data_IF_556171618035
#
_entry.id   IF_556171618035
#
_cell.length_a   1.000
_cell.length_b   1.000
_cell.length_c   1.000
_cell.angle_alpha   90.00
_cell.angle_beta   90.00
_cell.angle_gamma   90.00
#
_symmetry.space_group_name_H-M   'P 1'
#
loop_
_entity.id
_entity.type
_entity.pdbx_description
1 polymer ?
#
# COMPACT_ATOMS: atom_id res chain seq x y z
N UNK A 1 -1.22 9.59 1.39
CA UNK A 1 -0.79 8.43 1.97
C UNK A 1 -0.40 7.13 1.64
N UNK A 2 -0.68 6.93 0.28
CA UNK A 2 -0.68 5.60 -0.03
C UNK A 2 -0.87 5.81 -1.99
N UNK A 3 0.46 5.56 -1.68
CA UNK A 3 0.48 5.71 -3.67
C UNK A 3 1.80 4.29 -4.11
N UNK A 4 1.61 3.69 -5.17
CA UNK A 4 2.69 2.78 -5.77
C UNK A 4 3.81 3.53 -6.30
N UNK A 5 5.44 3.41 -6.56
CA UNK A 5 5.61 3.46 -7.74
C UNK A 5 6.03 2.34 -8.54
N UNK A 6 6.47 2.17 -9.65
CA UNK A 6 7.39 1.62 -10.09
C UNK A 6 8.39 0.35 -9.64
N UNK A 7 8.80 0.92 -8.69
CA UNK A 7 9.52 -1.02 -7.69
C UNK A 7 8.34 -1.93 -7.48
N UNK A 8 7.19 -1.71 -7.48
CA UNK A 8 6.46 -2.17 -7.08
C UNK A 8 5.71 -2.80 -8.54
N UNK A 9 4.28 -1.70 -8.66
CA UNK A 9 3.76 -1.36 -10.22
C UNK A 9 3.20 0.27 -9.89
N UNK A 10 3.42 1.14 -11.40
CA UNK A 10 2.81 2.47 -10.71
C UNK A 10 2.38 2.32 -12.71
N UNK A 11 0.89 2.32 -12.20
CA UNK A 11 0.36 2.94 -13.98
C UNK A 11 0.84 3.53 -15.37
N UNK A 12 1.56 4.82 -14.07
CA UNK A 12 2.19 5.61 -15.22
C UNK A 12 3.37 6.06 -14.69
N UNK A 13 4.03 4.45 -14.86
CA UNK A 13 5.74 4.69 -14.32
C UNK A 13 6.20 5.83 -13.66
N UNK A 14 5.34 6.04 -12.60
CA UNK A 14 5.93 6.72 -11.29
C UNK A 14 7.23 6.41 -11.10
N UNK A 15 8.59 6.52 -10.60
CA UNK A 15 9.42 6.72 -9.83
C UNK A 15 9.16 7.39 -8.66
N UNK A 16 9.87 7.28 -7.49
CA UNK A 16 9.55 7.52 -6.12
C UNK A 16 9.75 9.44 -6.15
N UNK A 17 11.48 9.69 -6.61
CA UNK A 17 11.37 11.33 -7.13
C UNK A 17 10.33 12.07 -8.06
N UNK A 18 9.81 10.82 -8.80
CA UNK A 18 8.54 11.59 -9.61
C UNK A 18 7.50 12.10 -9.36
N UNK A 19 7.09 10.90 -7.96
CA UNK A 19 6.01 11.35 -7.53
C UNK A 19 6.12 12.58 -6.55
N UNK A 20 7.23 12.71 -5.83
CA UNK A 20 7.88 13.89 -4.84
C UNK A 20 7.85 14.80 -5.54
N UNK A 21 8.42 14.93 -6.75
CA UNK A 21 8.12 16.52 -7.78
C UNK A 21 6.82 16.26 -8.16
N UNK A 22 5.76 15.95 -8.21
CA UNK A 22 4.00 16.11 -8.51
C UNK A 22 3.57 16.55 -7.54
N UNK A 23 3.86 16.21 -6.12
CA UNK A 23 3.01 16.60 -5.10
C UNK A 23 3.77 17.42 -4.59
N UNK A 24 4.72 17.99 -5.10
CA UNK A 24 5.66 19.77 -4.97
C UNK A 24 4.88 20.51 -6.05
N UNK A 25 4.74 20.04 -7.02
CA UNK A 25 3.81 20.96 -8.20
C UNK A 25 2.53 21.21 -7.93
N UNK A 26 2.04 20.16 -7.41
CA UNK A 26 0.53 20.12 -7.01
C UNK A 26 0.29 20.64 -5.61
N UNK A 27 0.87 21.13 -4.78
CA UNK A 27 1.40 21.66 -3.62
C UNK A 27 0.31 20.92 -2.45
N UNK A 28 0.61 19.50 -2.69
CA UNK A 28 -0.08 18.69 -1.67
C UNK A 28 0.58 18.49 -0.40
N UNK A 29 -0.11 18.35 0.42
CA UNK A 29 0.45 18.44 2.42
C UNK A 29 1.05 17.71 2.59
N UNK A 30 1.05 16.38 2.15
CA UNK A 30 1.41 15.26 2.84
C UNK A 30 1.37 14.23 1.19
N UNK A 31 2.77 13.40 1.06
CA UNK A 31 2.43 12.11 0.33
C UNK A 31 2.93 10.70 0.83
N UNK A 32 2.78 9.92 0.61
CA UNK A 32 3.43 8.41 1.05
C UNK A 32 3.14 7.30 0.07
N UNK A 33 4.38 7.14 -0.34
CA UNK A 33 4.87 5.50 -1.46
C UNK A 33 4.58 4.49 -0.53
N UNK A 34 3.74 3.40 -0.88
CA UNK A 34 3.55 2.13 -0.13
C UNK A 34 3.81 1.20 -1.59
N UNK A 35 5.08 0.50 -1.44
CA UNK A 35 5.34 -0.34 -2.75
C UNK A 35 5.05 -1.59 -2.19
N UNK A 36 4.88 -2.88 -2.99
CA UNK A 36 4.55 -3.90 -2.66
C UNK A 36 5.65 -4.58 -2.21
N UNK A 37 6.00 -5.47 -1.02
CA UNK A 37 6.89 -6.74 -0.67
C UNK A 37 8.04 -5.92 -0.81
N UNK A 38 8.77 -4.70 -1.21
CA UNK A 38 10.06 -4.06 -1.09
C UNK A 38 10.03 -2.70 -0.55
N UNK A 39 11.09 -2.30 0.10
CA UNK A 39 11.53 -1.12 0.29
C UNK A 39 12.68 -0.23 -0.70
N UNK A 40 13.01 -0.46 -1.97
CA UNK A 40 13.84 0.13 -3.29
C UNK A 40 13.62 1.13 -3.33
N UNK A 41 12.32 2.14 -2.91
CA UNK A 41 12.28 3.54 -3.35
C UNK A 41 12.34 3.95 -2.09
N UNK A 42 12.31 3.82 -0.88
CA UNK A 42 12.38 4.56 0.32
C UNK A 42 13.61 5.37 0.47
N UNK A 43 14.49 5.05 0.40
CA UNK A 43 15.31 6.20 0.52
C UNK A 43 15.95 7.30 -0.49
N UNK A 44 15.13 6.65 -2.06
CA UNK A 44 15.33 7.60 -3.05
C UNK A 44 13.77 8.58 -2.90
N UNK A 45 13.12 8.46 -2.66
CA UNK A 45 11.36 9.37 -1.83
C UNK A 45 12.27 9.98 -1.33
N UNK A 46 12.61 9.59 0.20
CA UNK A 46 12.84 10.58 1.28
C UNK A 46 14.02 11.61 1.33
N UNK A 47 14.98 11.22 0.39
CA UNK A 47 15.89 12.05 0.22
C UNK A 47 14.87 13.17 -1.26
N UNK A 48 14.61 13.02 -1.91
CA UNK A 48 13.56 14.20 -3.31
C UNK A 48 12.41 14.52 -2.11
N UNK A 49 11.80 14.13 -1.35
CA UNK A 49 11.00 15.08 -0.42
C UNK A 49 11.53 16.15 0.31
N UNK A 50 12.66 15.50 0.79
CA UNK A 50 14.07 16.38 1.53
C UNK A 50 14.47 17.81 0.58
N UNK A 51 14.94 17.03 -0.48
CA UNK A 51 15.55 18.58 -1.69
C UNK A 51 14.52 18.85 -1.95
N UNK A 52 13.04 18.01 -2.42
CA UNK A 52 11.89 19.55 -2.72
C UNK A 52 11.48 20.34 -2.11
N UNK A 53 11.28 20.05 -0.72
CA UNK A 53 10.00 20.57 0.59
C UNK A 53 8.75 19.96 0.22
N UNK A 54 9.18 18.79 0.64
CA UNK A 54 7.78 17.83 0.89
C UNK A 54 7.78 17.02 1.70
N UNK A 55 6.53 17.34 2.67
CA UNK A 55 6.64 16.24 3.55
C UNK A 55 6.32 14.44 3.58
N UNK A 56 6.83 13.87 3.05
CA UNK A 56 7.26 12.47 2.41
C UNK A 56 7.08 11.52 3.46
N UNK A 57 6.32 10.19 3.45
CA UNK A 57 6.84 8.98 4.49
C UNK A 57 6.52 7.94 3.45
N UNK A 58 6.93 6.78 3.78
CA UNK A 58 7.34 5.54 2.79
C UNK A 58 7.20 4.71 3.70
N UNK A 59 6.25 3.38 3.13
CA UNK A 59 5.60 2.61 3.67
C UNK A 59 5.88 1.08 2.48
N UNK A 60 5.25 0.07 2.65
CA UNK A 60 5.14 -1.27 2.03
C UNK A 60 4.13 -1.73 2.36
N UNK A 61 3.55 -2.76 1.24
CA UNK A 61 2.14 -3.33 1.57
C UNK A 61 2.80 -4.57 1.04
N UNK A 62 2.15 -5.85 1.74
CA UNK A 62 2.04 -7.22 1.23
C UNK A 62 0.35 -7.92 1.73
N UNK A 63 0.51 -9.35 1.59
CA UNK A 63 -0.69 -9.60 1.94
C UNK A 63 -0.06 -11.13 3.07
N UNK A 64 -0.59 -11.54 4.09
CA UNK A 64 -0.16 -11.83 5.14
C UNK A 64 -1.41 -13.22 5.26
N UNK A 65 -0.85 -14.16 5.68
CA UNK A 65 -1.73 -15.44 6.51
C UNK A 65 -2.12 -14.79 8.04
N UNK A 66 -3.72 -14.71 8.32
CA UNK A 66 -4.13 -14.55 9.25
C UNK A 66 -5.17 -15.95 9.86
N UNK A 67 -4.37 -16.33 10.73
CA UNK A 67 -5.13 -18.01 11.04
C UNK A 67 -6.44 -17.73 12.23
N UNK A 68 -6.81 -16.71 12.78
CA UNK A 68 -7.80 -16.52 13.31
C UNK A 68 -9.09 -16.00 12.32
N UNK A 69 -8.50 -15.62 11.21
CA UNK A 69 -10.12 -15.77 9.99
C UNK A 69 -9.77 -16.86 9.03
N UNK A 70 -9.07 -17.83 9.54
CA UNK A 70 -8.71 -19.03 8.15
C UNK A 70 -9.84 -18.94 7.54
N UNK A 71 -11.09 -19.21 8.03
CA UNK A 71 -12.30 -19.70 6.99
C UNK A 71 -13.36 -18.16 6.42
N UNK A 72 -12.60 -17.16 6.71
CA UNK A 72 -12.98 -15.74 6.39
C UNK A 72 -12.39 -14.93 5.38
N UNK A 73 -13.03 -14.54 4.22
CA UNK A 73 -12.46 -13.80 3.80
C UNK A 73 -12.52 -11.79 4.25
N UNK A 74 -10.92 -11.44 4.54
CA UNK A 74 -10.80 -10.19 5.28
C UNK A 74 -10.95 -9.20 4.18
N UNK A 75 -9.43 -8.47 4.22
CA UNK A 75 -9.61 -7.35 2.86
C UNK A 75 -9.16 -8.27 1.15
N UNK A 76 -8.83 -9.16 1.13
CA UNK A 76 -8.42 -10.11 -0.21
C UNK A 76 -9.20 -11.07 -0.89
N UNK A 77 -10.10 -10.62 -1.45
CA UNK A 77 -11.20 -10.81 -2.25
C UNK A 77 -10.87 -12.01 -2.45
N UNK A 78 -11.69 -13.14 -2.33
CA UNK A 78 -12.19 -14.82 -2.37
C UNK A 78 -10.72 -15.46 -2.08
N UNK A 79 -10.27 -14.87 -0.71
CA UNK A 79 -8.92 -15.79 -0.68
C UNK A 79 -9.53 -15.63 1.30
N UNK A 80 -9.87 -16.72 1.67
CA UNK A 80 -9.74 -16.63 3.04
C UNK A 80 -8.51 -16.60 3.77
N UNK A 81 -8.71 -16.01 5.55
CA UNK A 81 -7.80 -16.54 5.73
C UNK A 81 -6.01 -15.21 5.46
N UNK A 82 -6.57 -14.63 4.32
CA UNK A 82 -5.18 -13.60 3.56
C UNK A 82 -5.76 -12.42 3.55
N UNK A 83 -5.37 -11.34 4.37
CA UNK A 83 -5.19 -9.93 4.50
C UNK A 83 -4.21 -8.95 3.99
N UNK A 84 -4.40 -8.23 3.24
CA UNK A 84 -3.52 -7.07 3.04
C UNK A 84 -3.32 -6.13 3.86
N UNK A 85 -1.74 -6.54 4.30
CA UNK A 85 -0.98 -5.98 5.49
C UNK A 85 0.02 -4.70 5.13
N UNK A 86 -0.08 -3.75 5.66
CA UNK A 86 1.31 -2.41 5.35
C UNK A 86 2.13 -2.47 6.48
N UNK A 87 3.20 -2.01 6.49
CA UNK A 87 4.24 -0.57 7.20
C UNK A 87 4.16 0.51 6.84
N UNK A 88 4.31 1.44 7.69
CA UNK A 88 4.35 2.58 6.84
C UNK A 88 5.34 3.89 8.09
N UNK A 89 6.05 4.79 7.53
CA UNK A 89 6.70 5.78 8.61
C UNK A 89 8.41 5.05 8.25
N UNK A 90 8.50 4.26 7.74
CA UNK A 90 10.05 3.70 7.42
C UNK A 90 10.83 4.98 7.05
N UNK A 91 11.73 5.45 8.16
CA UNK A 91 13.12 6.19 8.19
C UNK A 91 13.63 6.21 7.51
N UNK A 92 14.25 4.71 6.51
CA UNK A 92 15.53 4.29 5.61
C UNK A 92 14.95 3.17 5.27
N UNK A 93 15.20 2.63 3.54
CA UNK A 93 15.04 1.43 3.31
C UNK A 93 16.10 0.07 3.53
N UNK A 94 16.93 1.04 4.89
CA UNK A 94 17.76 -0.36 5.52
C UNK A 94 17.18 -1.38 6.02
N UNK A 95 17.36 -2.86 5.89
CA UNK A 95 16.75 -3.50 6.91
C UNK A 95 17.89 -3.93 7.40
N UNK A 96 17.62 -4.12 9.24
CA UNK A 96 18.85 -5.29 10.18
C UNK A 96 19.01 -6.87 9.57
N UNK A 97 19.94 -6.68 9.33
CA UNK A 97 20.29 -8.30 9.34
C UNK A 97 19.63 -8.98 9.72
N UNK A 98 19.17 -9.03 10.80
CA UNK A 98 18.21 -10.47 11.32
C UNK A 98 16.92 -10.85 11.02
N UNK A 99 16.21 -9.74 10.48
CA UNK A 99 15.00 -9.20 9.77
C UNK A 99 14.98 -9.77 8.14
N UNK A 100 16.13 -9.16 7.80
CA UNK A 100 16.71 -9.64 6.08
C UNK A 100 15.93 -10.48 5.48
N UNK A 101 16.53 -11.99 5.81
CA UNK A 101 15.55 -13.08 5.45
C UNK A 101 14.12 -12.52 5.19
N UNK A 102 13.19 -12.23 6.25
CA UNK A 102 12.21 -12.31 5.90
C UNK A 102 11.69 -11.07 4.92
N UNK A 103 12.19 -10.20 4.46
CA UNK A 103 11.94 -9.39 3.41
C UNK A 103 12.54 -10.08 2.29
N UNK A 104 13.31 -10.76 2.47
CA UNK A 104 13.69 -11.63 1.00
C UNK A 104 13.39 -12.71 0.95
N UNK A 105 12.13 -13.31 1.58
CA UNK A 105 11.39 -14.57 1.87
C UNK A 105 10.31 -13.81 1.14
N UNK A 106 9.80 -12.08 1.23
CA UNK A 106 8.65 -11.98 0.69
C UNK A 106 8.97 -12.04 -0.84
N UNK A 107 10.32 -11.48 -1.24
CA UNK A 107 10.36 -11.59 -2.83
C UNK A 107 10.28 -12.71 -3.61
N UNK A 108 10.89 -14.31 -2.92
CA UNK A 108 11.47 -15.00 -3.21
C UNK A 108 9.75 -15.98 -3.58
N UNK A 109 9.42 -15.63 -2.53
CA UNK A 109 7.65 -16.22 -2.29
C UNK A 109 6.73 -15.45 -3.80
N UNK A 110 6.78 -13.94 -4.07
CA UNK A 110 6.20 -13.46 -4.71
C UNK A 110 6.96 -13.61 -6.31
N UNK A 111 8.10 -14.21 -6.49
CA UNK A 111 8.76 -14.36 -7.75
C UNK A 111 8.14 -15.90 -8.21
N UNK A 112 8.08 -16.54 -7.42
CA UNK A 112 7.77 -17.79 -7.16
C UNK A 112 6.28 -18.44 -7.44
N UNK A 113 5.15 -17.33 -6.66
CA UNK A 113 3.99 -17.46 -7.47
C UNK A 113 3.71 -16.99 -9.08
N UNK A 114 4.85 -15.89 -8.83
CA UNK A 114 4.82 -15.34 -10.31
C UNK A 114 4.82 -16.39 -11.76
N UNK A 115 6.07 -17.24 -11.50
CA UNK A 115 6.22 -17.92 -12.86
C UNK A 115 5.65 -19.17 -12.40
N UNK A 116 4.57 -19.77 -11.66
CA UNK A 116 4.29 -20.99 -11.65
C UNK A 116 2.65 -20.64 -12.21
N UNK A 117 2.44 -19.00 -11.88
CA UNK A 117 1.47 -18.45 -12.91
C UNK A 117 1.40 -18.15 -14.01
N UNK A 118 2.59 -17.88 -14.89
CA UNK A 118 2.93 -17.63 -16.41
C UNK A 118 3.11 -19.26 -16.88
N UNK A 119 3.75 -20.18 -15.79
CA UNK A 119 3.29 -21.75 -16.53
C UNK A 119 2.14 -22.12 -16.81
N UNK A 120 1.11 -21.91 -16.11
CA UNK A 120 -0.48 -21.92 -16.35
C UNK A 120 -1.26 -21.33 -17.37
N UNK A 121 -0.43 -19.62 -17.67
CA UNK A 121 -0.60 -18.69 -18.52
C UNK A 121 -0.17 -19.26 -19.74
N UNK A 122 0.89 -19.36 -19.79
CA UNK A 122 1.86 -19.91 -21.16
C UNK A 122 0.72 -21.25 -21.74
N UNK A 123 0.57 -22.15 -20.93
CA UNK A 123 -0.10 -23.40 -21.86
C UNK A 123 -1.26 -22.88 -22.29
N UNK A 124 -2.22 -22.44 -21.45
CA UNK A 124 -3.53 -21.81 -21.97
C UNK A 124 -3.56 -20.67 -23.35
N UNK A 125 -2.39 -19.81 -22.90
CA UNK A 125 -2.67 -19.29 -24.60
C UNK A 125 -1.47 -19.64 -26.06
N UNK A 126 -0.99 -20.55 -25.36
CA UNK A 126 -0.56 -21.56 -26.60
C UNK A 126 -1.05 -21.10 -27.70
N UNK A 127 0.14 -20.79 -29.12
CA UNK A 127 1.12 -20.67 -29.19
C UNK A 127 2.20 -19.19 -28.59
N UNK A 128 1.31 -18.57 -27.85
CA UNK A 128 1.86 -17.63 -27.22
C UNK A 128 2.41 -17.61 -26.11
N UNK A 129 4.03 -17.31 -25.99
CA UNK A 129 4.46 -17.71 -24.44
C UNK A 129 5.40 -16.63 -23.88
N UNK A 130 5.40 -16.32 -22.74
CA UNK A 130 6.31 -15.80 -22.24
C UNK A 130 7.62 -16.42 -21.17
N UNK A 131 9.07 -15.93 -21.29
CA UNK A 131 9.54 -16.61 -20.75
C UNK A 131 9.96 -15.15 -19.39
N UNK A 132 9.63 -15.61 -17.78
CA UNK A 132 8.93 -14.68 -16.50
C UNK A 132 10.23 -14.25 -16.38
N UNK A 133 11.81 -14.52 -16.54
CA UNK A 133 13.41 -14.14 -16.49
C UNK A 133 13.75 -13.06 -17.58
N UNK A 134 13.17 -13.76 -18.74
CA UNK A 134 13.62 -12.27 -19.87
C UNK A 134 12.69 -11.68 -20.27
N UNK A 135 11.17 -11.82 -19.91
CA UNK A 135 10.24 -10.90 -20.13
C UNK A 135 9.22 -10.15 -19.62
N UNK A 136 9.50 -10.27 -18.20
CA UNK A 136 8.71 -9.76 -17.35
C UNK A 136 9.79 -9.21 -16.22
N UNK A 137 10.88 -10.05 -15.88
CA UNK A 137 11.82 -9.09 -14.58
C UNK A 137 12.40 -7.91 -15.21
N UNK A 138 13.04 -7.78 -15.94
CA UNK A 138 13.62 -6.35 -16.64
C UNK A 138 12.57 -5.52 -16.43
N UNK A 139 11.07 -5.36 -16.58
CA UNK A 139 9.72 -4.23 -16.22
C UNK A 139 9.39 -3.99 -15.01
N UNK A 140 10.51 -4.78 -14.27
CA UNK A 140 10.40 -4.38 -12.89
C UNK A 140 11.79 -3.71 -12.19
N UNK A 141 11.89 -2.24 -12.24
CA UNK A 141 13.22 -1.72 -11.39
C UNK A 141 12.88 -2.84 -10.21
N UNK A 142 14.15 -3.00 -9.07
CA UNK A 142 14.62 -3.95 -8.16
C UNK A 142 14.50 -5.54 -8.08
N UNK A 143 13.52 -5.70 -9.27
CA UNK A 143 13.44 -7.05 -9.48
C UNK A 143 12.60 -7.71 -8.59
N UNK A 144 11.07 -6.89 -8.66
CA UNK A 144 9.66 -7.20 -8.68
C UNK A 144 8.56 -7.09 -8.70
N UNK A 145 8.78 -7.49 -10.22
CA UNK A 145 7.62 -7.75 -10.87
C UNK A 145 6.20 -8.13 -10.16
N UNK A 146 5.07 -7.56 -10.60
CA UNK A 146 3.53 -7.97 -9.90
C UNK A 146 3.52 -8.88 -11.49
N UNK A 147 1.59 -9.46 -11.09
CA UNK A 147 0.84 -9.73 -12.24
C UNK A 147 0.63 -8.99 -13.54
N UNK A 148 0.54 -7.51 -13.04
CA UNK A 148 0.30 -5.98 -14.34
C UNK A 148 1.43 -6.27 -15.20
N UNK A 149 2.82 -6.57 -14.66
CA UNK A 149 4.06 -6.63 -15.50
C UNK A 149 3.88 -8.25 -16.57
N UNK A 150 3.40 -9.24 -15.82
CA UNK A 150 3.12 -10.32 -17.09
C UNK A 150 2.39 -10.46 -17.67
N UNK A 151 1.24 -9.22 -17.59
CA UNK A 151 -0.14 -8.93 -18.00
C UNK A 151 0.52 -8.22 -19.22
N UNK A 152 1.52 -6.86 -19.22
CA UNK A 152 2.28 -6.36 -19.87
C UNK A 152 3.08 -7.20 -20.65
N UNK A 153 3.84 -8.15 -20.73
CA UNK A 153 4.65 -9.20 -21.54
C UNK A 153 3.27 -9.90 -22.10
N UNK A 154 2.59 -10.50 -21.86
CA UNK A 154 1.65 -11.30 -22.85
C UNK A 154 0.86 -10.33 -23.74
N UNK A 155 0.41 -9.30 -23.42
CA UNK A 155 -0.67 -8.48 -24.53
C UNK A 155 1.17 -8.19 -25.32
N UNK A 156 2.11 -7.62 -24.96
CA UNK A 156 3.32 -7.82 -26.04
C UNK A 156 3.50 -9.03 -27.02
N UNK A 157 3.36 -10.02 -26.77
CA UNK A 157 3.95 -11.53 -27.54
C UNK A 157 2.53 -11.28 -28.23
N UNK A 158 1.48 -11.02 -27.45
CA UNK A 158 -0.27 -11.76 -28.43
C UNK A 158 0.08 -10.85 -29.54
N UNK A 159 0.31 -9.22 -29.17
CA UNK A 159 0.73 -8.46 -30.79
C UNK A 159 1.35 -8.63 -31.81
N UNK A 160 2.12 -9.89 -31.67
CA UNK A 160 3.46 -10.42 -32.61
C UNK A 160 2.38 -11.57 -33.61
N UNK A 161 1.44 -11.81 -33.01
CA UNK A 161 0.82 -12.60 -33.68
C UNK A 161 0.43 -12.49 -35.12
N UNK A 162 0.15 -13.26 -36.46
CA UNK A 162 -0.52 -12.49 -37.56
C UNK A 162 -1.70 -12.43 -37.51
N UNK A 163 -2.76 -12.62 -36.92
CA UNK A 163 -3.64 -11.95 -36.29
C UNK A 163 -4.21 -12.05 -34.57
N UNK A 164 -3.69 -10.75 -34.24
CA UNK A 164 -3.89 -10.93 -32.81
C UNK A 164 -5.58 -10.38 -32.14
N UNK A 165 -6.23 -9.99 -33.44
CA UNK A 165 -7.85 -10.47 -33.08
C UNK A 165 -8.41 -11.23 -32.77
N UNK A 166 -8.20 -12.49 -33.96
CA UNK A 166 -8.65 -13.83 -34.01
C UNK A 166 -7.95 -15.11 -32.99
N UNK A 167 -6.55 -14.16 -32.26
CA UNK A 167 -6.10 -15.14 -31.39
C UNK A 167 -6.78 -14.86 -30.14
N UNK A 168 -7.70 -13.58 -29.75
CA UNK A 168 -7.97 -13.57 -28.55
C UNK A 168 -9.38 -13.44 -28.33
N UNK A 169 -10.03 -13.01 -29.36
CA UNK A 169 -11.59 -13.76 -29.96
C UNK A 169 -11.45 -15.59 -29.28
N UNK A 170 -10.78 -16.08 -29.81
CA UNK A 170 -10.59 -17.83 -29.24
C UNK A 170 -10.32 -17.53 -27.85
N UNK A 171 -9.32 -17.25 -27.29
CA UNK A 171 -8.66 -16.86 -25.97
C UNK A 171 -9.93 -16.66 -24.90
N UNK A 172 -10.64 -15.63 -25.09
CA UNK A 172 -10.91 -15.01 -24.39
C UNK A 172 -12.88 -15.17 -24.78
N UNK A 173 -12.86 -16.21 -25.77
CA UNK A 173 -14.29 -16.25 -26.16
C UNK A 173 -15.74 -15.52 -26.30
N UNK A 174 -14.91 -13.83 -27.19
CA UNK A 174 -15.65 -13.05 -27.33
C UNK A 174 -15.55 -13.29 -28.71
N UNK A 175 -16.70 -12.08 -29.25
CA UNK A 175 -16.76 -12.03 -30.96
C UNK A 175 -16.17 -10.79 -31.11
N UNK A 176 -15.41 -11.31 -32.45
CA UNK A 176 -14.51 -10.89 -32.99
C UNK A 176 -14.59 -8.85 -33.06
N UNK A 177 -15.56 -8.54 -33.32
CA UNK A 177 -15.73 -6.85 -33.53
C UNK A 177 -15.66 -6.47 -32.10
N UNK A 178 -15.92 -7.04 -30.37
CA UNK A 178 -15.66 -6.35 -29.99
C UNK A 178 -14.26 -6.70 -29.02
N UNK A 179 -13.21 -7.89 -29.86
CA UNK A 179 -12.26 -7.80 -29.75
C UNK A 179 -11.12 -6.61 -30.24
N UNK A 180 -11.38 -6.49 -31.72
CA UNK A 180 -11.06 -5.33 -32.59
C UNK A 180 -11.40 -3.91 -31.64
N UNK A 181 -12.26 -3.66 -30.95
CA UNK A 181 -12.83 -2.73 -30.01
C UNK A 181 -11.81 -3.12 -28.79
N UNK A 182 -11.05 -3.77 -27.80
CA UNK A 182 -10.78 -3.63 -26.94
C UNK A 182 -9.18 -3.57 -27.38
N UNK A 183 -8.47 -4.39 -28.53
CA UNK A 183 -7.50 -4.17 -28.93
C UNK A 183 -7.30 -2.36 -29.25
N UNK A 184 -7.96 -1.90 -29.55
CA UNK A 184 -7.73 -0.23 -29.62
C UNK A 184 -7.99 0.56 -28.45
N UNK A 185 -8.09 -0.07 -27.13
CA UNK A 185 -8.30 0.01 -26.12
C UNK A 185 -7.13 -0.57 -24.70
N UNK A 186 -6.35 -0.40 -24.68
CA UNK A 186 -5.17 -1.13 -23.90
C UNK A 186 -5.79 -1.33 -22.73
N UNK A 187 -6.33 -0.66 -22.05
CA UNK A 187 -6.68 -0.79 -20.62
C UNK A 187 -7.73 -1.50 -20.38
N UNK A 188 -8.73 -1.21 -21.15
CA UNK A 188 -9.71 -2.12 -21.07
C UNK A 188 -9.85 -3.75 -21.60
N UNK A 189 -8.48 -3.58 -21.86
CA UNK A 189 -8.43 -5.18 -22.83
C UNK A 189 -6.93 -5.43 -21.66
N UNK A 190 -6.20 -4.52 -20.86
CA UNK A 190 -5.62 -5.45 -20.09
C UNK A 190 -6.34 -5.93 -18.89
N UNK A 191 -7.87 -4.57 -18.23
CA UNK A 191 -8.23 -5.82 -16.82
C UNK A 191 -9.58 -6.29 -17.55
N UNK A 192 -9.32 -7.23 -18.68
CA UNK A 192 -10.64 -8.05 -19.01
C UNK A 192 -9.44 -8.97 -19.16
N UNK A 193 -7.97 -8.55 -20.02
CA UNK A 193 -7.35 -10.23 -19.76
C UNK A 193 -6.59 -10.67 -18.50
N UNK A 194 -6.70 -9.93 -17.71
CA UNK A 194 -6.43 -9.92 -16.34
C UNK A 194 -7.32 -10.58 -15.63
N UNK A 195 -8.57 -9.89 -15.61
CA UNK A 195 -9.93 -10.52 -14.90
C UNK A 195 -10.13 -12.26 -15.38
N UNK A 196 -10.31 -12.51 -16.64
CA UNK A 196 -10.29 -13.70 -17.31
C UNK A 196 -8.97 -14.82 -16.53
N UNK A 197 -7.75 -14.38 -17.16
CA UNK A 197 -6.78 -15.19 -16.28
C UNK A 197 -6.32 -15.27 -15.54
N UNK A 198 -5.84 -14.58 -14.78
CA UNK A 198 -5.12 -14.32 -13.68
C UNK A 198 -6.09 -13.82 -12.17
N UNK A 199 -7.04 -13.96 -11.97
CA UNK A 199 -8.16 -13.71 -11.16
C UNK A 199 -8.80 -15.18 -10.89
N UNK A 200 -9.61 -15.33 -9.50
CA UNK A 200 -10.59 -16.41 -9.33
C UNK A 200 -11.40 -17.07 -10.32
N UNK A 201 -11.19 -18.56 -10.82
CA UNK A 201 -11.55 -19.04 -11.87
C UNK A 201 -10.97 -18.95 -13.10
N UNK A 202 -9.71 -17.92 -13.15
CA UNK A 202 -8.98 -18.02 -14.46
C UNK A 202 -7.70 -19.18 -14.55
N UNK A 203 -7.14 -18.89 -15.49
CA UNK A 203 -6.36 -20.17 -15.60
C UNK A 203 -4.83 -20.04 -14.91
N UNK A 204 -4.66 -19.12 -14.69
CA UNK A 204 -3.38 -19.06 -13.88
C UNK A 204 -3.70 -18.48 -12.52
N UNK A 205 -4.74 -18.54 -11.64
CA UNK A 205 -5.05 -18.19 -10.41
C UNK A 205 -4.96 -19.83 -9.44
N UNK A 206 -4.27 -19.72 -8.70
CA UNK A 206 -4.60 -20.44 -7.37
C UNK A 206 -4.68 -20.17 -6.08
N UNK A 207 -5.97 -20.71 -5.56
CA UNK A 207 -6.26 -20.09 -4.03
C UNK A 207 -4.97 -20.04 -3.27
N UNK A 208 -4.90 -19.37 -2.37
CA UNK A 208 -3.24 -19.05 -1.62
C UNK A 208 -4.00 -19.77 -0.43
N UNK A 209 -2.84 -20.42 0.11
CA UNK A 209 -2.61 -21.42 1.43
C UNK A 209 -1.55 -20.60 2.56
N UNK A 210 -1.64 -20.96 3.51
CA UNK A 210 -0.69 -20.54 4.40
C UNK A 210 0.81 -20.38 4.34
N UNK A 211 0.95 -21.10 3.31
CA UNK A 211 2.56 -21.19 2.79
C UNK A 211 2.95 -19.88 1.81
N UNK A 212 2.06 -19.38 1.17
CA UNK A 212 1.55 -18.39 0.19
C UNK A 212 2.12 -17.21 0.44
N UNK A 213 2.00 -16.55 1.97
CA UNK A 213 2.46 -15.15 2.78
C UNK A 213 3.11 -15.60 3.71
N UNK A 214 3.58 -14.68 4.58
CA UNK A 214 4.19 -14.42 5.89
C UNK A 214 2.67 -13.95 6.58
N UNK A 215 2.69 -14.71 8.25
CA UNK A 215 2.10 -14.81 9.62
C UNK A 215 2.10 -13.06 8.94
N UNK A 216 1.28 -12.69 9.87
CA UNK A 216 1.15 -10.78 10.45
C UNK A 216 2.27 -10.67 11.12
N UNK A 217 2.52 -11.48 12.07
CA UNK A 217 3.67 -11.56 13.11
C UNK A 217 5.22 -11.70 12.50
N UNK A 218 5.49 -12.39 11.60
CA UNK A 218 6.53 -11.91 10.54
C UNK A 218 7.03 -10.90 9.93
N UNK A 219 5.54 -10.13 9.66
CA UNK A 219 5.56 -8.98 8.94
C UNK A 219 5.61 -8.18 10.26
N UNK A 220 5.44 -7.62 11.02
CA UNK A 220 4.98 -6.44 12.25
C UNK A 220 6.53 -7.03 12.56
N UNK A 221 7.27 -7.84 12.52
CA UNK A 221 8.66 -8.14 13.39
C UNK A 221 9.76 -7.40 12.38
N UNK A 222 9.72 -7.32 10.77
CA UNK A 222 10.02 -7.11 10.13
C UNK A 222 9.70 -5.00 10.55
N UNK A 223 8.51 -4.92 9.99
CA UNK A 223 8.25 -3.41 9.83
C UNK A 223 8.85 -2.73 11.44
N UNK A 224 8.65 -3.32 12.64
CA UNK A 224 8.74 -3.00 14.01
C UNK A 224 10.48 -2.86 13.89
N UNK A 225 11.46 -3.88 13.48
CA UNK A 225 13.04 -3.66 13.65
C UNK A 225 13.37 -2.62 12.60
N UNK A 226 12.36 -2.50 11.21
CA UNK A 226 12.96 -1.20 10.59
C UNK A 226 12.69 0.08 10.92
N UNK A 227 12.08 0.20 11.90
CA UNK A 227 11.44 1.82 12.72
C UNK A 227 10.25 2.09 12.42
N UNK A 228 9.80 1.09 11.63
CA UNK A 228 8.22 1.86 11.20
C UNK A 228 6.89 1.39 11.92
N UNK A 229 6.15 1.94 11.59
CA UNK A 229 4.49 1.38 12.28
C UNK A 229 3.62 -0.43 11.61
N UNK A 230 3.47 -0.81 12.12
CA UNK A 230 2.65 -2.02 11.82
C UNK A 230 1.08 -1.15 11.22
N UNK A 231 0.45 -1.66 10.33
CA UNK A 231 -0.46 -0.84 9.37
C UNK A 231 -1.24 -1.65 9.08
N UNK A 232 -2.45 -1.53 9.76
CA UNK A 232 -3.26 -2.20 9.24
C UNK A 232 -4.32 -1.71 8.19
N UNK A 233 -4.83 -2.53 7.37
CA UNK A 233 -5.60 -1.66 6.03
C UNK A 233 -6.94 -2.28 6.06
N UNK A 234 -8.10 -1.93 5.51
CA UNK A 234 -9.51 -1.87 5.17
C UNK A 234 -9.87 -1.50 4.01
N UNK A 235 -10.70 -2.62 3.48
CA UNK A 235 -11.15 -3.02 1.83
C UNK A 235 -12.31 -1.56 2.28
N UNK A 236 -13.69 -2.26 2.49
CA UNK A 236 -14.70 -1.90 2.38
C UNK A 236 -15.79 -2.48 3.13
N UNK A 237 -16.01 -3.36 4.30
CA UNK A 237 -16.61 -3.30 5.18
C UNK A 237 -17.44 -4.40 4.68
N UNK A 238 -17.37 -5.12 3.60
CA UNK A 238 -18.60 -6.29 2.94
C UNK A 238 -18.35 -7.50 3.21
N UNK A 239 -16.87 -7.89 3.83
CA UNK A 239 -16.65 -9.76 4.03
C UNK A 239 -17.20 -9.53 5.01
N UNK A 240 -16.59 -11.05 5.22
CA UNK A 240 -16.78 -11.85 6.79
C UNK A 240 -16.45 -11.65 7.79
N UNK A 241 -14.87 -11.46 7.51
CA UNK A 241 -13.52 -10.94 8.55
C UNK A 241 -14.06 -9.31 8.56
N UNK A 242 -14.32 -8.59 7.48
CA UNK A 242 -14.50 -6.96 7.82
C UNK A 242 -15.73 -6.57 8.67
N UNK A 243 -16.79 -7.74 8.53
CA UNK A 243 -18.22 -7.15 9.36
C UNK A 243 -18.33 -7.62 10.73
N UNK A 244 -16.96 -8.51 11.23
CA UNK A 244 -16.72 -8.40 12.53
C UNK A 244 -15.39 -7.91 12.70
N UNK A 245 -15.89 -6.22 12.63
CA UNK A 245 -14.69 -5.07 12.68
C UNK A 245 -13.98 -5.03 13.89
N UNK A 246 -14.82 -5.08 14.95
CA UNK A 246 -14.52 -5.27 16.79
C UNK A 246 -13.45 -6.31 16.88
N UNK A 247 -13.69 -7.74 16.23
CA UNK A 247 -12.55 -8.90 16.59
C UNK A 247 -11.51 -8.35 15.66
N UNK A 248 -11.96 -7.84 14.53
CA UNK A 248 -10.37 -7.71 13.83
C UNK A 248 -9.72 -6.82 13.83
N UNK A 249 -10.26 -5.57 14.77
CA UNK A 249 -9.51 -4.25 14.69
C UNK A 249 -8.52 -4.69 16.65
N UNK A 250 -9.42 -5.60 17.43
CA UNK A 250 -9.17 -5.70 18.69
C UNK A 250 -8.25 -6.54 18.00
N UNK A 251 -7.95 -7.63 17.59
CA UNK A 251 -6.60 -8.45 17.40
C UNK A 251 -5.33 -7.80 16.54
N UNK A 252 -6.01 -6.82 15.83
CA UNK A 252 -5.06 -6.16 15.26
C UNK A 252 -4.39 -5.22 16.27
N UNK A 253 -4.46 -4.38 16.94
CA UNK A 253 -4.27 -3.92 18.27
C UNK A 253 -3.39 -4.54 19.03
N UNK A 254 -3.93 -5.72 19.68
CA UNK A 254 -3.19 -6.60 20.35
C UNK A 254 -1.77 -7.07 19.55
N UNK A 255 -1.58 -6.89 18.53
CA UNK A 255 -0.53 -7.17 17.94
C UNK A 255 0.38 -6.20 17.36
N UNK A 256 -0.32 -4.97 18.34
CA UNK A 256 0.59 -3.58 17.88
C UNK A 256 0.64 -2.97 16.55
N UNK A 257 -0.95 -2.97 15.59
CA UNK A 257 -1.01 -2.28 15.26
C UNK A 257 -1.29 -0.69 15.18
N UNK A 258 -0.65 0.48 14.78
CA UNK A 258 -0.35 1.65 15.22
C UNK A 258 -2.02 2.70 14.01
N UNK A 259 -1.63 2.37 12.72
CA UNK A 259 -2.36 2.94 12.16
C UNK A 259 -3.43 2.47 11.27
N UNK A 260 -4.66 2.64 11.01
CA UNK A 260 -5.32 2.32 9.82
C UNK A 260 -5.32 2.42 8.57
N UNK A 261 -4.79 2.23 6.96
CA UNK A 261 -5.23 2.53 6.22
C UNK A 261 -6.26 2.18 5.15
N UNK A 262 -6.87 3.26 4.88
CA UNK A 262 -8.28 3.05 3.88
C UNK A 262 -7.76 3.38 2.25
N UNK A 263 -8.56 2.74 1.46
CA UNK A 263 -8.53 3.47 -0.12
C UNK A 263 -9.90 3.91 -0.27
N UNK A 264 -9.99 5.38 0.37
CA UNK A 264 -11.81 5.47 0.16
C UNK A 264 -12.28 5.49 -1.07
N UNK A 265 -11.80 5.90 -2.03
CA UNK A 265 -12.38 6.46 -3.16
C UNK A 265 -13.35 4.76 -3.39
N UNK A 266 -12.94 3.98 -3.94
CA UNK A 266 -14.05 2.47 -3.63
C UNK A 266 -15.35 2.40 -2.96
N UNK A 267 -14.94 3.06 -1.65
CA UNK A 267 -16.06 2.74 -0.88
C UNK A 267 -17.36 3.94 -0.93
N UNK A 268 -17.17 4.70 -2.03
CA UNK A 268 -18.31 5.89 -2.48
C UNK A 268 -18.45 5.98 -4.06
N UNK A 269 -17.45 6.29 -4.64
CA UNK A 269 -17.67 6.78 -6.40
C UNK A 269 -18.16 5.24 -6.55
N UNK A 270 -19.42 4.84 -6.17
CA UNK A 270 -20.14 3.58 -7.10
C UNK A 270 -21.44 3.70 -7.63
N UNK A 271 -22.09 3.75 -8.72
CA UNK A 271 -22.80 3.49 -9.76
C UNK A 271 -24.50 3.70 -8.82
N UNK A 272 -24.01 1.93 -8.27
CA UNK A 272 -24.65 1.80 -7.61
C UNK A 272 -25.29 2.13 -6.38
N UNK A 273 -26.41 2.82 -5.88
CA UNK A 273 -26.89 3.67 -4.93
C UNK A 273 -27.11 2.38 -3.74
N UNK A 274 -27.58 1.41 -3.57
CA UNK A 274 -27.79 0.64 -2.46
C UNK A 274 -26.36 0.31 -2.27
N UNK A 275 -25.23 -0.31 -3.22
CA UNK A 275 -24.09 -0.60 -2.70
C UNK A 275 -23.45 0.80 -2.58
N UNK A 276 -23.50 1.97 -2.82
CA UNK A 276 -22.73 2.79 -2.20
C UNK A 276 -23.43 3.18 -0.40
N UNK A 277 -24.65 3.41 -0.74
CA UNK A 277 -25.17 3.26 0.95
C UNK A 277 -24.87 2.63 2.06
N UNK A 278 -24.88 1.32 1.41
CA UNK A 278 -23.39 0.00 2.04
C UNK A 278 -22.45 0.24 2.47
N UNK A 279 -21.37 0.54 1.63
CA UNK A 279 -20.08 1.10 1.65
C UNK A 279 -19.80 1.96 2.62
N UNK A 280 -20.53 3.33 2.24
CA UNK A 280 -20.42 4.49 2.80
C UNK A 280 -20.42 4.64 4.44
N UNK A 281 -21.91 3.77 4.80
CA UNK A 281 -22.10 3.23 5.80
C UNK A 281 -21.09 2.52 6.80
N UNK A 282 -20.40 1.65 5.84
CA UNK A 282 -19.45 0.74 6.85
C UNK A 282 -18.22 1.75 7.07
N UNK A 283 -18.47 2.41 5.91
CA UNK A 283 -16.56 3.24 6.14
C UNK A 283 -17.04 4.31 7.49
N UNK A 284 -18.12 4.38 7.67
CA UNK A 284 -18.25 5.35 9.03
C UNK A 284 -18.37 4.77 10.08
N UNK A 285 -18.42 3.48 10.28
CA UNK A 285 -18.60 2.32 11.31
C UNK A 285 -17.19 1.92 11.55
N UNK A 286 -16.52 1.71 10.45
CA UNK A 286 -14.94 1.23 10.87
C UNK A 286 -14.09 2.84 11.35
N UNK A 287 -14.34 4.38 11.04
CA UNK A 287 -13.61 5.28 11.01
C UNK A 287 -14.25 5.82 12.65
N UNK A 288 -15.38 5.33 13.28
CA UNK A 288 -15.72 5.64 13.97
C UNK A 288 -15.49 4.73 15.42
N UNK A 289 -15.14 3.45 15.21
CA UNK A 289 -14.39 2.20 15.49
C UNK A 289 -13.01 2.88 15.81
N UNK A 290 -12.68 3.30 15.10
CA UNK A 290 -10.82 3.49 14.49
C UNK A 290 -10.36 5.06 16.03
N UNK A 291 -12.16 5.55 15.67
CA UNK A 291 -11.63 6.66 16.66
C UNK A 291 -11.83 6.15 18.23
N UNK A 292 -12.74 5.62 18.85
CA UNK A 292 -12.67 5.08 19.84
C UNK A 292 -11.84 4.00 20.36
N UNK A 293 -10.80 3.37 19.52
CA UNK A 293 -9.95 2.30 19.83
C UNK A 293 -8.44 3.58 19.76
N UNK A 294 -8.30 4.75 19.47
CA UNK A 294 -7.35 5.63 19.44
C UNK A 294 -6.40 5.47 18.30
N UNK A 295 -6.85 5.25 17.06
CA UNK A 295 -6.34 4.59 15.95
C UNK A 295 -6.00 5.19 15.18
N UNK A 296 -5.06 6.10 14.87
CA UNK A 296 -5.04 7.40 13.70
C UNK A 296 -5.52 6.34 11.85
N UNK A 297 -6.41 7.17 11.39
CA UNK A 297 -6.16 6.77 10.05
C UNK A 297 -5.65 7.19 9.13
N UNK A 298 -5.32 6.75 7.82
CA UNK A 298 -4.88 7.48 6.63
C UNK A 298 -5.11 6.98 5.28
N UNK A 299 -5.14 7.43 4.42
CA UNK A 299 -6.18 7.49 3.01
C UNK A 299 -4.92 7.71 1.77
N UNK A 300 -5.21 6.74 0.82
CA UNK A 300 -4.33 7.43 -0.17
C UNK A 300 -4.89 6.46 -1.49
N UNK A 301 -4.72 6.87 -2.71
CA UNK A 301 -5.76 6.61 -4.07
C UNK A 301 -4.87 5.13 -4.62
N UNK A 302 -3.84 4.61 -3.89
CA UNK A 302 -3.41 3.73 -4.54
C UNK A 302 -2.09 3.69 -5.82
N UNK A 303 -2.91 4.51 -6.73
CA UNK A 303 -2.24 5.21 -7.88
C UNK A 303 -1.52 3.54 -8.90
N UNK A 304 -2.03 2.57 -8.45
CA UNK A 304 -1.30 1.43 -9.11
C UNK A 304 -2.18 1.13 -10.44
N UNK A 305 -3.32 1.63 -10.42
CA UNK A 305 -4.43 1.37 -12.13
C UNK A 305 -4.66 2.50 -12.96
N UNK A 306 -4.59 2.41 -14.24
CA UNK A 306 -5.38 3.61 -14.79
C UNK A 306 -6.05 4.00 -14.87
N UNK A 307 -6.27 5.40 -14.93
CA UNK A 307 -7.56 6.00 -14.22
C UNK A 307 -8.23 6.19 -12.92
N UNK A 308 -6.89 6.06 -11.91
CA UNK A 308 -7.25 6.10 -10.41
C UNK A 308 -6.85 8.08 -10.34
N UNK A 309 -7.62 8.65 -9.37
CA UNK A 309 -7.53 10.01 -9.23
C UNK A 309 -5.88 10.14 -8.78
N UNK A 310 -5.42 11.00 -8.67
CA UNK A 310 -3.91 11.65 -8.69
C UNK A 310 -4.01 11.55 -6.54
N UNK A 311 -5.44 12.47 -6.05
CA UNK A 311 -5.53 12.67 -5.27
C UNK A 311 -7.38 12.07 -5.23
N UNK A 312 -7.46 11.53 -3.59
CA UNK A 312 -8.90 11.39 -3.42
C UNK A 312 -9.71 12.53 -3.11
N UNK A 313 -11.10 12.93 -3.55
CA UNK A 313 -11.91 13.59 -3.12
C UNK A 313 -12.89 14.22 -2.29
N UNK A 314 -11.73 14.89 -1.20
CA UNK A 314 -12.09 15.00 0.30
C UNK A 314 -12.99 15.87 0.40
N UNK A 315 -13.74 16.58 -0.48
CA UNK A 315 -14.89 17.47 -0.64
C UNK A 315 -16.31 16.73 -0.93
N UNK A 316 -16.55 15.73 -0.99
CA UNK A 316 -17.55 14.54 -1.36
C UNK A 316 -17.92 14.70 -0.10
N UNK A 317 -19.17 14.55 -0.29
CA UNK A 317 -20.25 14.22 0.58
C UNK A 317 -19.81 13.45 1.92
N UNK A 318 -18.96 12.47 1.10
CA UNK A 318 -19.37 10.98 2.08
C UNK A 318 -17.59 11.26 2.29
N UNK A 319 -16.84 11.44 2.03
CA UNK A 319 -15.62 11.70 2.61
C UNK A 319 -15.13 13.04 3.38
N UNK A 320 -16.25 13.85 3.16
CA UNK A 320 -15.43 15.69 3.95
C UNK A 320 -15.82 15.24 5.20
N UNK A 321 -16.49 14.49 5.64
CA UNK A 321 -16.56 14.35 7.18
C UNK A 321 -15.75 13.53 7.94
N UNK A 322 -14.83 12.85 7.19
CA UNK A 322 -13.72 12.42 7.83
C UNK A 322 -12.24 12.86 7.12
N UNK A 323 -12.26 13.90 6.19
CA UNK A 323 -11.05 14.61 5.94
C UNK A 323 -10.52 15.08 7.17
N UNK A 324 -10.66 15.89 8.10
CA UNK A 324 -10.04 15.75 9.57
C UNK A 324 -9.05 14.65 10.34
N UNK A 325 -9.75 13.63 10.37
CA UNK A 325 -9.66 12.21 11.01
C UNK A 325 -7.98 11.61 9.74
N UNK A 326 -8.31 11.39 8.20
CA UNK A 326 -7.46 11.71 7.58
C UNK A 326 -6.10 12.27 7.64
N UNK A 327 -6.76 13.84 7.84
CA UNK A 327 -5.15 14.52 7.98
C UNK A 327 -4.16 14.50 9.48
N UNK A 328 -5.13 14.28 10.49
CA UNK A 328 -4.44 13.82 11.26
C UNK A 328 -3.81 12.73 11.73
N UNK A 329 -4.40 11.41 10.89
CA UNK A 329 -3.57 10.46 10.88
C UNK A 329 -2.30 10.67 9.89
N UNK A 330 -2.19 11.65 9.00
CA UNK A 330 -1.44 11.94 7.63
C UNK A 330 -0.01 12.77 8.77
N UNK A 331 -0.49 13.90 9.41
CA UNK A 331 0.59 14.19 10.37
C UNK A 331 1.04 13.67 11.48
N UNK A 332 0.51 12.59 11.95
CA UNK A 332 0.97 11.70 12.82
C UNK A 332 2.12 10.40 12.40
N UNK A 333 1.60 9.79 11.09
CA UNK A 333 2.87 8.66 10.66
C UNK A 333 4.19 9.96 10.10
N UNK A 334 3.49 11.29 9.87
CA UNK A 334 4.72 11.93 9.26
C UNK A 334 5.77 12.46 10.55
N UNK A 335 5.35 12.93 11.45
CA UNK A 335 5.98 13.49 12.97
C UNK A 335 6.39 12.09 13.64
N UNK A 336 6.20 11.06 13.32
CA UNK A 336 6.83 9.49 13.43
C UNK A 336 8.09 9.27 12.55
N UNK A 337 7.84 9.41 11.69
CA UNK A 337 8.36 9.50 10.19
C UNK A 337 10.17 9.95 10.78
N UNK A 338 9.81 11.77 10.87
CA UNK A 338 10.46 12.50 10.43
C UNK A 338 11.28 12.35 12.06
N UNK A 339 11.03 12.18 13.17
CA UNK A 339 11.68 11.47 14.35
C UNK A 339 12.52 10.51 14.47
N UNK A 340 11.41 9.59 14.20
CA UNK A 340 12.43 8.39 14.09
C UNK A 340 13.49 8.36 13.22
N UNK A 341 13.53 9.16 11.81
CA UNK A 341 14.72 9.10 11.21
C UNK A 341 15.76 10.20 11.61
N UNK A 342 15.88 11.08 12.54
CA UNK A 342 16.45 11.98 13.19
C UNK A 342 17.20 11.62 13.89
N UNK A 343 16.47 10.83 15.80
CA UNK A 343 17.18 10.04 16.22
C UNK A 343 16.53 8.77 17.48
N UNK A 344 16.42 8.31 16.42
CA UNK A 344 15.35 6.94 16.59
C UNK A 344 14.40 7.16 17.79
N UNK A 345 13.37 8.23 17.73
CA UNK A 345 12.56 8.51 18.74
C UNK A 345 11.27 8.49 18.27
N UNK A 346 11.04 7.27 17.40
CA UNK A 346 9.74 7.09 16.45
C UNK A 346 8.47 6.82 17.76
N UNK A 347 7.23 6.66 17.38
CA UNK A 347 6.11 6.03 18.15
C UNK A 347 6.64 4.97 18.69
N UNK A 348 7.01 3.61 18.25
CA UNK A 348 7.48 3.02 19.27
C UNK A 348 8.96 2.34 19.49
N UNK A 349 9.89 3.66 20.07
CA UNK A 349 10.96 3.44 20.37
C UNK A 349 10.66 3.69 21.90
N UNK A 350 11.77 2.78 23.03
CA UNK A 350 11.65 2.87 24.12
C UNK A 350 11.66 4.10 24.80
N UNK A 351 12.71 5.05 24.26
CA UNK A 351 11.82 6.54 24.65
C UNK A 351 10.77 7.45 25.03
N UNK A 352 9.41 7.02 23.27
CA UNK A 352 8.18 7.16 23.55
C UNK A 352 7.37 6.36 24.25
N UNK A 353 7.75 5.10 24.85
CA UNK A 353 7.36 4.04 25.73
C UNK A 353 7.34 4.76 26.85
N UNK A 354 8.60 5.10 27.18
CA UNK A 354 9.00 5.69 28.69
C UNK A 354 8.45 7.08 29.05
N UNK A 355 8.81 8.05 28.03
CA UNK A 355 7.68 9.48 28.39
C UNK A 355 6.90 9.64 27.92
N UNK A 356 6.25 8.86 27.29
CA UNK A 356 4.37 8.89 26.67
C UNK A 356 3.97 7.33 26.51
N UNK A 357 3.62 6.98 27.74
CA UNK A 357 3.01 5.67 28.13
C UNK A 357 2.04 5.36 27.30
N UNK A 358 0.77 6.12 26.90
CA UNK A 358 -0.41 6.13 26.85
C UNK A 358 -0.39 6.03 25.14
N UNK A 359 -1.28 4.90 24.41
CA UNK A 359 -1.34 5.37 22.92
C UNK A 359 -2.31 7.39 22.81
N UNK A 360 -2.92 7.41 23.64
CA UNK A 360 -3.22 8.35 23.39
C UNK A 360 -2.19 9.85 23.14
N UNK A 361 -1.59 9.66 24.01
CA UNK A 361 -0.25 10.96 24.36
C UNK A 361 0.49 10.63 23.31
N UNK A 362 1.03 9.81 22.93
CA UNK A 362 1.96 9.25 22.03
C UNK A 362 1.40 9.55 20.45
N UNK A 363 0.13 9.60 20.75
CA UNK A 363 -0.78 10.07 19.25
C UNK A 363 -0.36 10.76 19.36
N UNK A 364 -0.81 11.97 19.84
CA UNK A 364 -1.29 13.77 19.96
C UNK A 364 0.19 14.43 20.42
N UNK A 365 1.78 13.53 20.62
CA UNK A 365 2.75 14.18 20.76
C UNK A 365 3.89 13.59 18.65
N UNK A 366 3.11 12.74 18.33
CA UNK A 366 3.58 12.72 16.61
C UNK A 366 2.95 13.56 15.94
N UNK A 367 1.31 13.48 16.49
CA UNK A 367 0.24 14.67 15.33
C UNK A 367 1.20 15.77 15.64
N UNK A 368 1.34 16.48 16.59
CA UNK A 368 2.38 17.78 16.95
C UNK A 368 3.32 18.21 16.16
N UNK A 369 4.20 17.20 16.35
CA UNK A 369 5.64 16.74 15.89
C UNK A 369 5.33 17.34 14.42
N UNK A 370 4.69 16.21 13.61
CA UNK A 370 3.89 16.51 12.08
C UNK A 370 3.98 18.11 11.67
N UNK A 371 3.09 18.38 12.73
CA UNK A 371 2.21 19.92 12.26
C UNK A 371 3.42 20.98 12.19
N UNK A 372 4.08 20.80 13.28
CA UNK A 372 5.13 21.88 13.38
C UNK A 372 6.30 21.58 13.04
N UNK A 373 6.91 20.70 12.33
CA UNK A 373 7.70 20.33 11.58
C UNK A 373 7.57 20.69 10.20
N UNK A 374 8.57 21.53 9.45
CA UNK A 374 8.44 21.97 8.12
C UNK A 374 8.92 21.09 7.16
N UNK A 375 9.05 20.98 5.54
CA UNK A 375 9.25 20.09 4.75
C UNK A 375 10.77 20.11 5.16
N UNK A 376 11.61 19.45 3.99
CA UNK A 376 12.79 19.67 3.37
C UNK A 376 14.07 20.02 4.76
N UNK A 377 14.65 20.78 3.88
CA UNK A 377 16.12 20.70 4.54
C UNK A 377 16.05 21.67 5.81
N UNK A 378 15.29 22.46 5.74
CA UNK A 378 14.31 23.40 7.10
C UNK A 378 14.11 22.45 8.20
N UNK A 379 13.58 21.57 7.87
CA UNK A 379 12.73 20.46 8.73
C UNK A 379 14.31 19.73 9.35
N UNK A 380 14.92 19.45 8.45
CA UNK A 380 16.22 18.23 9.02
C UNK A 380 16.78 19.42 9.86
N UNK A 381 17.18 20.69 9.74
CA UNK A 381 17.76 21.43 10.28
C UNK A 381 17.53 21.77 11.87
N UNK A 382 16.32 22.13 11.89
CA UNK A 382 15.49 21.84 13.26
C UNK A 382 15.64 20.82 14.12
N UNK A 383 15.82 19.49 13.77
CA UNK A 383 15.59 17.91 14.01
C UNK A 383 16.95 18.17 14.69
N UNK A 384 17.95 18.23 13.41
CA UNK A 384 18.88 18.16 14.19
C UNK A 384 19.99 18.99 15.43
N UNK A 385 19.00 20.20 15.45
CA UNK A 385 19.17 21.25 17.01
C UNK A 385 18.55 19.67 17.87
N UNK A 386 17.79 18.74 18.25
CA UNK A 386 17.62 17.90 19.10
C UNK A 386 18.63 16.84 19.84
N UNK A 387 18.37 16.23 21.20
CA UNK A 387 18.98 15.49 21.31
C UNK A 387 18.18 14.14 22.04
N UNK A 388 18.82 13.29 22.19
CA UNK A 388 17.78 11.48 22.67
C UNK A 388 17.31 12.17 23.75
N UNK A 389 17.66 12.77 25.30
CA UNK A 389 18.01 13.08 26.11
C UNK A 389 16.78 13.84 26.56
N UNK A 390 16.41 14.75 25.71
CA UNK A 390 15.11 15.62 25.82
C UNK A 390 13.50 14.96 26.16
N UNK A 391 12.91 15.30 26.95
CA UNK A 391 11.52 15.41 27.34
C UNK A 391 10.46 15.69 26.25
N UNK A 392 9.56 15.01 26.04
CA UNK A 392 8.52 15.14 24.80
C UNK A 392 8.43 16.96 24.80
N UNK A 393 7.73 17.27 26.09
CA UNK A 393 7.83 18.97 26.01
C UNK A 393 9.06 20.28 25.38
N UNK A 394 10.56 19.60 25.92
CA UNK A 394 11.66 20.48 24.80
C UNK A 394 11.24 19.86 23.56
N UNK A 395 10.95 19.03 23.22
CA UNK A 395 11.00 18.49 21.69
C UNK A 395 10.07 19.85 21.17
N UNK A 396 9.05 19.42 21.42
CA UNK A 396 7.54 20.21 21.31
C UNK A 396 7.83 21.89 21.20
N UNK A 397 9.17 22.41 22.17
CA UNK A 397 9.16 23.70 22.38
C UNK A 397 10.56 24.10 21.21
N UNK A 398 11.02 23.47 21.51
CA UNK A 398 12.24 23.50 20.29
C UNK A 398 12.38 23.22 18.55
N UNK A 399 10.96 22.52 18.45
CA UNK A 399 10.26 22.54 16.73
C UNK A 399 9.44 23.80 16.50
N UNK A 400 8.66 23.98 17.97
CA UNK A 400 7.27 24.86 17.87
C UNK A 400 7.49 26.50 17.30
N UNK A 401 8.86 26.90 17.83
CA UNK A 401 9.21 28.38 17.43
C UNK A 401 9.34 28.93 19.01
#
# INVERSE_FOLDING_TARGET
>A
MHCHTFFSFNAYGHSPTSLAWLARRKGWKLVGIVDFDVLDGVDEFLAACTALGVRGVAGMETRVYVPEFATREINSPGEPGIAYHMGIGFPSGRVPEDVRPILAGLRARAAQRNRDMAARINAYLAPVTIDYDRDVLPLSPGGNPTERHMLVAYLRAASTQPDPAAFWTEKLRLPRQEVETLIGDTVRLQNLVRARLMKRGGVGYVQPGPESFPTVDELHRLVVACGALPCATWLDGTSAGEQAIEELLGMWLERGVAVLNIVPDRNWNIPDPDLRRLKVRKLYEVAELARALRLPIIAGTEMNSPGQKLIDDFAAPELAPLHGAFMEGAWFVYGHTVLERALGLGWGSDWARAHLPSRPERNAFYEKVGRLTPPGRRGEALLAELRADMTPAEVLARIGG
#
